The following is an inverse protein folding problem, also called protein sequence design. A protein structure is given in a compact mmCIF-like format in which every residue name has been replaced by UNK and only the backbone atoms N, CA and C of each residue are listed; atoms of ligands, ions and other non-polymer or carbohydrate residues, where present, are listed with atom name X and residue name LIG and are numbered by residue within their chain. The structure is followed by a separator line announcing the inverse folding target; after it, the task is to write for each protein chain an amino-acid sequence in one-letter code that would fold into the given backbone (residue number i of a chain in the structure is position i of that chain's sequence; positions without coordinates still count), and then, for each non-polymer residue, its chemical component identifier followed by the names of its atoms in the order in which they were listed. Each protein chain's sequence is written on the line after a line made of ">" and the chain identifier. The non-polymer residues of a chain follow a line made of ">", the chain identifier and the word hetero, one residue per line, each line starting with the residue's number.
data_IF_995083088327
#
_entry.id   IF_995083088327
#
_cell.length_a   1.000
_cell.length_b   1.000
_cell.length_c   1.000
_cell.angle_alpha   90.00
_cell.angle_beta   90.00
_cell.angle_gamma   90.00
#
_symmetry.space_group_name_H-M   'P 1'
#
loop_
_entity.id
_entity.type
_entity.pdbx_description
1 polymer ?
#
# COMPACT_ATOMS: atom_id res chain seq x y z
N UNK A 1 -20.06 -7.66 2.59
CA UNK A 1 -19.02 -7.72 1.43
C UNK A 1 -18.52 -9.37 1.49
N UNK A 2 -18.60 -9.80 0.19
CA UNK A 2 -18.21 -11.14 -0.24
C UNK A 2 -16.64 -11.56 0.40
N UNK A 3 -15.55 -10.27 0.21
CA UNK A 3 -14.56 -10.77 0.74
C UNK A 3 -14.13 -9.30 1.36
N UNK A 4 -13.76 -9.51 2.60
CA UNK A 4 -12.24 -8.70 3.00
C UNK A 4 -11.14 -8.54 2.91
N UNK A 5 -10.70 -7.55 2.51
CA UNK A 5 -8.92 -7.24 1.92
C UNK A 5 -8.21 -8.06 3.32
N UNK A 6 -8.83 -7.02 4.35
CA UNK A 6 -7.99 -7.46 5.78
C UNK A 6 -7.99 -8.99 6.69
N UNK A 7 -8.49 -9.27 5.49
CA UNK A 7 -9.33 -11.31 6.06
C UNK A 7 -10.22 -10.78 7.50
N UNK A 8 -9.21 -12.12 8.22
CA UNK A 8 -9.51 -11.94 9.98
C UNK A 8 -8.91 -11.00 10.90
N UNK A 9 -8.05 -10.44 9.87
CA UNK A 9 -6.99 -9.09 10.91
C UNK A 9 -7.57 -8.53 11.88
N UNK A 10 -8.71 -7.77 10.82
CA UNK A 10 -9.17 -6.74 12.14
C UNK A 10 -10.54 -7.54 13.36
N UNK A 11 -10.52 -8.68 13.44
CA UNK A 11 -11.36 -9.45 14.30
C UNK A 11 -10.30 -10.02 15.25
N UNK A 12 -9.09 -10.13 14.69
CA UNK A 12 -8.17 -10.34 16.13
C UNK A 12 -7.31 -9.38 16.83
N UNK A 13 -7.83 -8.33 16.30
CA UNK A 13 -7.32 -7.16 16.87
C UNK A 13 -8.36 -6.29 17.60
N UNK A 14 -9.45 -6.43 17.31
CA UNK A 14 -10.91 -6.53 18.25
C UNK A 14 -10.72 -7.18 19.65
N UNK A 15 -10.59 -8.68 18.94
CA UNK A 15 -10.74 -9.46 20.02
C UNK A 15 -9.46 -9.43 21.29
N UNK A 16 -8.30 -8.36 20.85
CA UNK A 16 -7.15 -7.74 22.23
C UNK A 16 -7.77 -6.49 22.31
N UNK A 17 -8.96 -5.94 22.35
CA UNK A 17 -9.52 -4.82 22.98
C UNK A 17 -8.98 -3.56 21.76
N UNK A 18 -8.67 -3.94 20.60
CA UNK A 18 -8.43 -2.44 19.84
C UNK A 18 -9.62 -2.24 19.34
N UNK A 19 -9.69 -0.90 19.18
CA UNK A 19 -10.93 -0.37 18.27
C UNK A 19 -10.21 -0.20 16.89
N UNK A 20 -10.83 -1.09 15.39
CA UNK A 20 -10.69 -0.87 14.40
C UNK A 20 -11.33 -0.28 13.23
N UNK A 21 -10.41 0.73 12.91
CA UNK A 21 -10.91 2.18 11.86
C UNK A 21 -10.49 1.46 10.18
N UNK A 22 -10.80 1.62 9.17
CA UNK A 22 -10.50 1.63 7.64
C UNK A 22 -10.65 3.21 7.35
N UNK A 23 -9.67 3.27 6.83
CA UNK A 23 -9.48 4.76 5.73
C UNK A 23 -9.87 5.04 4.51
N UNK A 24 -10.50 4.43 4.07
CA UNK A 24 -11.42 4.24 2.83
C UNK A 24 -10.61 4.94 1.10
N UNK A 25 -9.29 4.99 1.59
CA UNK A 25 -8.69 5.26 0.36
C UNK A 25 -9.01 4.30 -1.31
N UNK A 26 -8.87 5.46 -2.29
CA UNK A 26 -9.18 4.95 -2.99
C UNK A 26 -7.90 4.20 -3.76
N UNK A 27 -7.85 2.56 -4.95
CA UNK A 27 -6.58 2.14 -5.25
C UNK A 27 -6.04 3.10 -6.40
N UNK A 28 -6.81 3.92 -7.11
CA UNK A 28 -6.45 4.43 -8.54
C UNK A 28 -5.84 5.84 -8.49
N UNK A 29 -6.26 6.38 -6.66
CA UNK A 29 -5.71 7.92 -6.46
C UNK A 29 -4.13 8.05 -6.26
N UNK A 30 -3.65 9.35 -6.56
CA UNK A 30 -2.35 9.62 -6.57
C UNK A 30 -1.88 9.53 -4.98
N UNK A 31 -0.91 9.65 -4.56
CA UNK A 31 -0.67 9.45 -3.14
C UNK A 31 -0.56 10.40 -2.33
N UNK A 32 -0.56 11.61 -2.93
CA UNK A 32 -0.96 13.10 -2.29
C UNK A 32 -2.54 12.97 -1.68
N UNK A 33 -3.06 12.30 -2.55
CA UNK A 33 -5.03 12.24 -2.49
C UNK A 33 -5.48 11.49 -1.61
N UNK A 34 -4.40 10.49 -1.92
CA UNK A 34 -5.06 9.30 -0.88
C UNK A 34 -4.51 9.74 0.70
N UNK A 35 -3.64 10.20 0.45
CA UNK A 35 -2.78 10.71 2.06
C UNK A 35 -3.79 11.79 2.51
N UNK A 36 -4.34 12.67 1.90
CA UNK A 36 -5.56 13.36 2.42
C UNK A 36 -6.29 13.03 2.95
N UNK A 37 -6.75 11.58 2.59
CA UNK A 37 -8.06 11.00 2.86
C UNK A 37 -7.53 10.29 4.55
N UNK A 38 -6.14 10.01 4.45
CA UNK A 38 -5.71 9.43 5.66
C UNK A 38 -5.25 10.28 6.69
N UNK A 39 -5.15 11.65 6.59
CA UNK A 39 -5.39 12.32 7.03
C UNK A 39 -6.12 12.54 7.90
N UNK A 40 -7.32 13.17 7.30
CA UNK A 40 -8.34 13.35 7.63
C UNK A 40 -8.83 12.29 8.19
N UNK A 41 -9.03 11.54 7.90
CA UNK A 41 -9.55 9.88 8.55
C UNK A 41 -9.28 9.62 9.61
N UNK A 42 -7.50 9.94 10.45
CA UNK A 42 -7.12 10.24 11.33
C UNK A 42 -7.39 11.36 12.80
N UNK A 43 -7.86 12.42 11.49
CA UNK A 43 -8.62 13.86 13.00
C UNK A 43 -10.05 12.70 12.88
N UNK A 44 -11.06 12.70 12.32
CA UNK A 44 -12.13 11.70 12.59
C UNK A 44 -12.20 11.16 13.68
N UNK A 45 -11.03 10.00 13.84
CA UNK A 45 -10.59 8.80 15.06
C UNK A 45 -10.32 9.97 16.06
N UNK A 46 -9.44 10.37 16.13
CA UNK A 46 -9.34 11.22 16.81
C UNK A 46 -10.64 12.03 17.99
N UNK A 47 -11.39 12.68 16.79
CA UNK A 47 -12.08 13.42 17.26
C UNK A 47 -13.25 12.17 18.11
N UNK A 48 -13.62 11.07 17.36
CA UNK A 48 -14.66 9.91 17.62
C UNK A 48 -14.48 9.54 19.20
N UNK A 49 -12.79 8.90 18.94
CA UNK A 49 -12.43 8.26 19.93
C UNK A 49 -11.92 8.74 21.54
N UNK A 50 -11.37 10.23 21.21
CA UNK A 50 -10.64 10.73 22.45
C UNK A 50 -9.58 10.27 23.02
N UNK A 51 -8.72 9.73 21.63
CA UNK A 51 -7.39 8.84 21.65
C UNK A 51 -6.59 9.84 21.39
N UNK A 52 -5.46 10.28 21.97
CA UNK A 52 -4.45 10.65 21.36
C UNK A 52 -3.68 10.61 20.35
N UNK A 53 -3.47 9.17 20.41
CA UNK A 53 -2.60 8.71 19.15
C UNK A 53 -3.04 7.52 18.62
N UNK A 54 -2.90 7.42 17.35
CA UNK A 54 -3.51 5.80 16.48
C UNK A 54 -2.30 5.30 16.11
N UNK A 55 -2.85 3.90 16.00
CA UNK A 55 -1.76 2.96 15.24
C UNK A 55 -1.88 2.49 13.79
N UNK A 56 -1.29 3.13 13.15
CA UNK A 56 -1.63 2.75 12.01
C UNK A 56 -1.04 1.35 10.89
N UNK A 57 -1.77 0.36 10.09
CA UNK A 57 -1.36 -0.61 9.40
C UNK A 57 -1.68 -0.81 8.34
N UNK A 58 -0.43 -0.50 7.04
CA UNK A 58 -0.59 0.01 6.00
C UNK A 58 0.08 -1.00 5.13
N UNK A 59 -1.13 -1.53 3.67
CA UNK A 59 0.21 -2.56 3.01
C UNK A 59 0.00 -1.85 1.26
N UNK A 60 1.05 -2.76 0.74
CA UNK A 60 1.24 -1.70 -0.43
C UNK A 60 1.72 -0.30 -0.50
N UNK A 61 0.92 0.47 -1.43
CA UNK A 61 0.89 1.75 -1.82
C UNK A 61 0.62 2.37 -0.40
N UNK A 62 -0.36 1.93 0.44
CA UNK A 62 -0.66 2.75 1.65
C UNK A 62 0.02 2.90 2.64
N UNK A 63 1.04 2.49 2.58
CA UNK A 63 2.42 2.69 3.35
C UNK A 63 3.27 4.18 2.81
N UNK A 64 2.95 4.21 1.12
CA UNK A 64 3.65 5.46 1.00
C UNK A 64 2.73 6.55 1.52
N UNK A 65 1.37 6.39 1.47
CA UNK A 65 0.44 7.33 1.88
C UNK A 65 0.10 7.63 2.84
N UNK A 66 0.54 6.77 3.95
CA UNK A 66 0.48 7.03 5.04
C UNK A 66 1.42 7.62 5.69
N UNK A 67 2.85 7.63 5.11
CA UNK A 67 4.39 8.30 5.52
C UNK A 67 4.07 9.93 4.91
N UNK A 68 3.54 9.83 3.86
CA UNK A 68 3.16 11.41 2.87
C UNK A 68 2.07 11.83 4.36
N UNK A 69 1.46 11.38 4.70
CA UNK A 69 -0.06 11.41 5.34
C UNK A 69 1.02 12.30 7.08
N UNK A 70 1.53 11.67 7.37
CA UNK A 70 2.68 11.65 8.85
C UNK A 70 3.19 13.04 8.65
N UNK A 71 4.22 12.75 7.52
CA UNK A 71 5.52 13.57 6.90
C UNK A 71 4.99 15.10 6.66
N UNK A 72 4.45 14.85 5.33
CA UNK A 72 3.82 16.26 4.91
C UNK A 72 2.90 16.77 5.50
N UNK A 73 1.83 16.35 6.03
CA UNK A 73 0.21 16.90 6.35
C UNK A 73 0.34 16.67 7.74
N UNK A 74 1.58 16.84 8.25
CA UNK A 74 1.24 17.32 10.29
C UNK A 74 1.06 16.31 10.76
N UNK A 75 0.67 14.67 10.44
CA UNK A 75 -0.39 13.66 11.38
C UNK A 75 0.71 13.33 12.34
N UNK A 76 1.85 13.31 12.28
CA UNK A 76 3.03 12.55 13.66
C UNK A 76 2.92 12.58 14.84
N UNK A 77 2.10 14.05 15.53
CA UNK A 77 1.68 13.91 16.65
C UNK A 77 0.54 13.14 16.92
N UNK A 78 -0.15 12.51 15.87
CA UNK A 78 -1.24 11.99 16.12
C UNK A 78 -1.22 10.94 15.64
N UNK A 79 -0.25 10.51 15.46
CA UNK A 79 0.45 8.52 15.18
C UNK A 79 1.63 8.17 16.46
N UNK A 80 1.51 7.20 16.86
CA UNK A 80 2.13 6.38 17.58
C UNK A 80 2.90 5.20 16.81
N UNK A 81 2.53 4.93 15.89
CA UNK A 81 3.30 3.92 14.93
C UNK A 81 2.82 3.90 13.47
N UNK A 82 3.61 3.76 12.48
CA UNK A 82 3.43 2.97 11.10
C UNK A 82 3.91 1.84 11.36
N UNK A 83 2.67 0.62 10.90
CA UNK A 83 3.22 -0.46 10.47
C UNK A 83 2.96 -0.64 9.00
N UNK A 84 4.16 -1.03 8.29
CA UNK A 84 3.88 -1.17 6.94
C UNK A 84 4.20 -2.92 6.50
N UNK A 85 3.09 -3.47 5.30
CA UNK A 85 3.06 -4.84 5.05
C UNK A 85 3.57 -4.78 3.54
N UNK A 86 4.51 -5.00 3.05
CA UNK A 86 4.71 -5.43 1.40
C UNK A 86 4.28 -3.79 1.17
N UNK A 87 5.44 -3.05 1.46
CA UNK A 87 5.76 -1.59 0.77
C UNK A 87 6.46 -1.49 0.17
N UNK A 88 6.24 -1.01 -1.03
CA UNK A 88 7.72 -0.72 -2.28
C UNK A 88 8.30 0.77 -1.54
N UNK A 89 9.09 0.81 -0.59
CA UNK A 89 9.69 1.66 -0.27
C UNK A 89 10.58 2.58 -1.25
N UNK A 90 11.05 1.23 -1.73
CA UNK A 90 12.54 2.05 -2.56
C UNK A 90 11.62 1.88 -4.19
N UNK A 91 10.79 1.15 -4.44
CA UNK A 91 10.11 1.07 -6.05
C UNK A 91 9.93 -0.14 -6.20
N UNK A 92 10.51 -0.69 -7.86
CA UNK A 92 10.59 -2.05 -8.38
C UNK A 92 11.83 -1.94 -9.19
N UNK A 93 12.02 -2.97 -9.36
CA UNK A 93 13.23 -3.05 -10.74
C UNK A 93 12.26 -3.50 -11.78
N UNK A 94 11.49 -4.19 -11.10
CA UNK A 94 10.87 -5.14 -12.44
C UNK A 94 9.91 -3.96 -12.95
N UNK A 95 9.49 -2.99 -12.18
CA UNK A 95 8.54 -2.11 -12.55
C UNK A 95 9.35 -0.97 -13.66
N UNK A 96 10.18 -0.72 -13.07
CA UNK A 96 11.45 0.40 -14.31
C UNK A 96 11.35 -0.72 -15.37
N UNK A 97 12.05 -2.09 -15.34
CA UNK A 97 11.78 -2.77 -17.13
C UNK A 97 10.82 -2.45 -17.72
N UNK A 98 9.51 -2.07 -17.23
CA UNK A 98 8.23 -2.22 -17.81
C UNK A 98 8.41 -0.91 -19.12
N UNK A 99 9.25 -0.41 -18.99
CA UNK A 99 9.97 0.48 -20.35
C UNK A 99 10.05 -0.42 -21.52
N UNK A 100 10.63 -0.88 -21.27
CA UNK A 100 11.36 -1.76 -22.51
C UNK A 100 9.94 -2.66 -22.95
N UNK A 101 9.01 -3.20 -22.47
CA UNK A 101 7.66 -3.95 -22.72
C UNK A 101 6.86 -3.13 -23.85
N UNK A 102 6.61 -3.20 -24.98
CA UNK A 102 5.00 -2.59 -25.95
C UNK A 102 4.49 -2.25 -24.82
N UNK A 103 4.22 -1.00 -25.00
CA UNK A 103 2.90 -0.16 -24.40
C UNK A 103 1.64 -0.91 -24.07
N UNK A 104 0.87 -1.62 -25.58
CA UNK A 104 -0.42 -2.09 -25.89
C UNK A 104 -0.29 -3.18 -24.85
N UNK A 105 1.30 -4.02 -24.27
CA UNK A 105 1.24 -5.43 -23.42
C UNK A 105 0.90 -4.75 -22.26
N UNK A 106 1.61 -3.78 -21.52
CA UNK A 106 1.33 -3.04 -20.47
C UNK A 106 -0.22 -2.66 -20.14
N UNK A 107 -0.53 -1.77 -21.15
CA UNK A 107 -1.91 -1.93 -20.55
C UNK A 107 -2.97 -3.09 -20.64
N UNK A 108 -2.36 -3.95 -21.47
CA UNK A 108 -3.27 -5.20 -21.26
C UNK A 108 -2.91 -6.09 -19.98
N UNK A 109 -1.78 -6.03 -19.59
CA UNK A 109 -1.68 -6.79 -18.32
C UNK A 109 -2.53 -5.86 -17.07
N UNK A 110 -1.99 -4.54 -17.38
CA UNK A 110 -3.04 -3.95 -16.22
C UNK A 110 -4.49 -3.41 -16.03
N UNK A 111 -5.19 -3.97 -17.42
CA UNK A 111 -6.45 -4.67 -17.56
C UNK A 111 -6.78 -5.54 -16.54
N UNK A 112 -6.32 -6.67 -16.93
CA UNK A 112 -6.71 -7.96 -16.01
C UNK A 112 -6.71 -7.42 -14.61
N UNK A 113 -5.46 -7.00 -14.45
CA UNK A 113 -5.56 -6.53 -12.32
C UNK A 113 -6.47 -5.49 -12.55
N UNK A 114 -6.85 -4.59 -12.98
CA UNK A 114 -7.80 -3.63 -12.97
C UNK A 114 -9.79 -4.78 -13.02
N UNK A 115 -9.89 -5.58 -13.42
CA UNK A 115 -10.66 -6.60 -13.32
C UNK A 115 -10.87 -7.37 -12.00
N UNK A 116 -9.47 -7.83 -11.48
CA UNK A 116 -9.43 -8.15 -10.33
C UNK A 116 -10.07 -7.45 -9.37
N UNK A 117 -9.16 -6.09 -9.28
CA UNK A 117 -9.53 -5.68 -8.21
C UNK A 117 -10.87 -5.07 -8.02
N UNK A 118 -11.57 -4.73 -9.59
CA UNK A 118 -13.07 -4.05 -9.47
C UNK A 118 -13.86 -5.54 -8.98
N UNK A 119 -13.32 -6.60 -9.03
CA UNK A 119 -14.69 -7.89 -8.33
C UNK A 119 -14.19 -7.69 -6.93
N UNK A 120 -12.78 -7.39 -6.56
CA UNK A 120 -12.69 -7.16 -5.14
C UNK A 120 -13.15 -5.73 -4.83
N UNK A 121 -13.78 -5.17 -5.18
CA UNK A 121 -14.74 -3.79 -4.82
C UNK A 121 -14.32 -2.49 -4.90
N UNK A 122 -13.06 -2.27 -6.15
CA UNK A 122 -12.80 -1.23 -6.19
C UNK A 122 -13.86 -0.71 -7.29
N UNK A 123 -13.86 0.23 -7.29
CA UNK A 123 -15.03 0.75 -8.67
C UNK A 123 -14.49 1.86 -9.33
N UNK A 124 -13.13 2.04 -9.45
CA UNK A 124 -12.49 2.56 -10.69
C UNK A 124 -11.09 2.52 -10.79
N UNK A 125 -10.60 1.10 -10.73
CA UNK A 125 -8.85 0.51 -10.87
C UNK A 125 -8.60 0.92 -11.62
N UNK A 126 -7.51 1.39 -11.91
CA UNK A 126 -6.41 2.06 -12.87
C UNK A 126 -4.69 2.11 -12.47
N UNK A 127 -4.61 0.75 -12.34
CA UNK A 127 -3.50 0.21 -12.17
C UNK A 127 -2.10 0.62 -12.79
N UNK A 128 -2.49 0.77 -14.50
CA UNK A 128 -1.53 1.62 -15.65
C UNK A 128 -1.78 2.91 -15.16
N UNK A 129 -2.37 4.27 -14.56
CA UNK A 129 -2.31 5.12 -13.77
C UNK A 129 -1.33 5.18 -13.18
N UNK A 130 -1.89 4.18 -12.10
CA UNK A 130 -0.51 4.15 -10.95
C UNK A 130 0.83 3.59 -10.51
N UNK A 131 0.74 2.52 -12.04
CA UNK A 131 2.32 2.00 -11.98
C UNK A 131 3.73 3.06 -12.22
N UNK A 132 3.37 4.38 -12.37
CA UNK A 132 4.59 4.99 -12.14
C UNK A 132 5.01 5.49 -10.96
N UNK A 133 3.93 5.10 -9.66
CA UNK A 133 4.90 6.09 -8.43
C UNK A 133 5.47 4.41 -8.16
N UNK A 134 5.55 3.47 -8.62
CA UNK A 134 6.48 2.35 -7.74
C UNK A 134 7.71 2.10 -9.14
N UNK A 135 8.10 3.07 -9.61
CA UNK A 135 9.75 3.31 -10.26
C UNK A 135 10.35 3.33 -8.93
N UNK A 136 11.92 3.19 -9.36
CA UNK A 136 13.20 3.40 -8.42
C UNK A 136 13.34 4.97 -8.02
N UNK A 137 12.86 5.21 -8.76
CA UNK A 137 13.25 7.20 -9.49
C UNK A 137 12.23 7.72 -8.75
N UNK A 138 10.88 7.32 -8.61
CA UNK A 138 9.74 7.81 -8.23
C UNK A 138 10.10 8.15 -6.71
N UNK A 139 9.94 6.45 -6.57
CA UNK A 139 10.52 6.25 -4.83
C UNK A 139 11.33 7.57 -4.27
N UNK A 140 12.99 7.09 -4.92
CA UNK A 140 13.67 7.68 -4.56
C UNK A 140 13.37 9.41 -4.38
N UNK A 141 12.59 10.62 -4.83
CA UNK A 141 12.22 11.61 -5.14
C UNK A 141 10.92 11.70 -3.80
N UNK A 142 10.50 10.66 -3.67
CA UNK A 142 9.05 10.12 -2.76
C UNK A 142 9.95 10.27 -1.40
N UNK A 143 11.49 9.87 -0.99
CA UNK A 143 12.19 9.66 0.07
C UNK A 143 12.81 11.13 0.27
N UNK A 144 13.23 11.71 -0.61
CA UNK A 144 13.66 12.94 -0.75
C UNK A 144 13.22 14.01 0.16
N UNK A 145 11.78 13.77 -0.31
CA UNK A 145 10.44 14.64 0.01
C UNK A 145 9.55 14.01 1.40
N UNK A 146 9.50 12.99 1.96
CA UNK A 146 9.34 12.51 2.74
C UNK A 146 9.71 11.96 4.03
N UNK A 147 10.29 12.64 4.76
CA UNK A 147 10.81 12.25 5.71
C UNK A 147 10.49 11.81 6.92
N UNK A 148 10.71 11.01 7.72
CA UNK A 148 9.82 10.11 8.95
C UNK A 148 9.94 11.03 9.81
N UNK A 149 9.19 11.13 10.57
CA UNK A 149 8.95 12.39 12.00
C UNK A 149 9.51 11.14 12.94
N UNK A 150 10.33 11.42 13.69
CA UNK A 150 11.86 11.01 14.60
C UNK A 150 9.98 10.55 16.08
N UNK A 151 9.05 11.03 15.96
CA UNK A 151 8.05 10.85 17.72
C UNK A 151 7.09 9.90 16.80
N UNK A 152 7.17 9.14 15.67
CA UNK A 152 6.49 7.91 15.37
C UNK A 152 7.48 6.65 15.11
N UNK A 153 7.20 5.54 15.95
CA UNK A 153 7.37 4.41 15.28
C UNK A 153 7.22 3.75 14.22
N UNK A 154 8.01 3.94 13.63
CA UNK A 154 8.74 2.55 12.71
C UNK A 154 8.64 1.04 12.41
N UNK A 155 7.85 0.54 11.33
CA UNK A 155 8.20 -0.94 11.04
C UNK A 155 7.33 -1.24 9.63
N UNK A 156 8.54 -2.36 9.34
CA UNK A 156 8.00 -2.95 7.93
C UNK A 156 8.50 -4.23 7.84
N UNK A 157 7.21 -4.68 7.18
CA UNK A 157 7.23 -6.45 7.03
C UNK A 157 7.33 -6.98 5.38
N UNK A 158 8.55 -7.53 5.09
CA UNK A 158 8.43 -7.71 3.85
C UNK A 158 8.01 -9.52 4.21
N UNK A 159 7.12 -9.76 2.95
CA UNK A 159 6.98 -11.18 2.87
C UNK A 159 7.45 -12.09 1.63
N UNK A 160 7.61 -12.98 2.01
CA UNK A 160 8.37 -14.48 0.55
C UNK A 160 6.95 -15.48 0.39
N UNK A 161 6.99 -15.79 -0.79
CA UNK A 161 5.87 -16.79 -1.67
C UNK A 161 7.03 -18.00 -1.36
N UNK A 162 6.68 -18.79 -0.76
CA UNK A 162 7.78 -20.43 -0.38
C UNK A 162 7.40 -21.05 -1.97
N UNK A 163 6.47 -21.24 -2.62
CA UNK A 163 6.51 -21.65 -3.95
C UNK A 163 5.64 -20.51 -4.88
N UNK A 164 5.68 -20.19 -6.22
CA UNK A 164 5.10 -19.81 -6.55
C UNK A 164 3.20 -19.99 -7.25
N UNK A 165 2.82 -21.48 -6.53
CA UNK A 165 2.01 -21.99 -6.72
C UNK A 165 0.94 -21.47 -5.18
N UNK A 166 1.59 -20.98 -4.10
CA UNK A 166 1.30 -20.70 -3.00
C UNK A 166 0.04 -19.33 -2.70
N UNK A 167 0.08 -18.77 -3.98
CA UNK A 167 -1.26 -17.98 -4.42
C UNK A 167 -1.14 -18.08 -5.41
N UNK A 168 -2.29 -18.76 -6.54
CA UNK A 168 -2.44 -18.74 -7.97
C UNK A 168 -2.68 -17.50 -8.74
N UNK A 169 -3.11 -16.46 -7.90
CA UNK A 169 -3.72 -15.25 -9.01
C UNK A 169 -1.80 -14.49 -8.61
N UNK A 170 -1.24 -14.46 -7.72
CA UNK A 170 0.34 -14.66 -7.96
C UNK A 170 1.25 -14.80 -8.55
N UNK A 171 1.25 -16.01 -8.78
CA UNK A 171 1.77 -17.16 -9.12
C UNK A 171 2.46 -16.53 -10.21
N UNK A 172 2.05 -15.71 -12.09
CA UNK A 172 2.67 -15.29 -12.54
C UNK A 172 3.50 -13.96 -12.32
N UNK A 173 3.06 -13.47 -11.69
CA UNK A 173 3.98 -12.27 -10.90
C UNK A 173 4.95 -12.80 -10.06
N UNK A 174 5.03 -13.34 -9.29
CA UNK A 174 6.19 -14.46 -8.51
C UNK A 174 7.12 -14.50 -9.07
N UNK A 175 7.21 -15.36 -10.45
CA UNK A 175 7.76 -16.44 -10.93
C UNK A 175 8.80 -14.79 -12.06
N UNK A 176 8.28 -13.67 -12.33
CA UNK A 176 8.42 -12.27 -13.09
C UNK A 176 9.01 -11.69 -12.15
N UNK A 177 8.64 -11.51 -10.85
CA UNK A 177 9.61 -10.77 -10.10
C UNK A 177 10.84 -11.55 -9.45
N UNK A 178 10.61 -12.84 -9.22
CA UNK A 178 11.42 -13.52 -8.58
C UNK A 178 13.05 -13.48 -9.81
N UNK A 179 12.71 -13.52 -11.41
CA UNK A 179 13.87 -13.44 -12.12
C UNK A 179 14.60 -12.13 -12.09
N UNK A 180 14.10 -11.14 -11.46
CA UNK A 180 14.33 -9.76 -12.17
C UNK A 180 15.11 -9.22 -10.18
N UNK A 181 14.07 -9.91 -9.44
CA UNK A 181 14.69 -9.30 -7.60
C UNK A 181 14.60 -10.41 -6.96
N UNK A 182 14.79 -11.05 -6.83
CA UNK A 182 15.09 -12.42 -6.38
C UNK A 182 13.56 -12.85 -5.81
N UNK A 183 13.70 -13.50 -4.30
CA UNK A 183 12.60 -13.91 -3.65
C UNK A 183 11.69 -12.70 -3.28
N UNK A 184 10.35 -13.12 -3.26
CA UNK A 184 9.29 -12.11 -3.41
C UNK A 184 7.76 -12.49 -2.74
N UNK A 185 7.09 -11.39 -2.49
CA UNK A 185 5.70 -12.14 -2.44
C UNK A 185 4.82 -12.01 -3.52
N UNK A 186 4.88 -11.63 -4.64
CA UNK A 186 4.31 -11.39 -6.10
C UNK A 186 3.56 -10.22 -6.41
N UNK A 187 3.96 -9.13 -5.51
CA UNK A 187 3.50 -8.07 -5.40
C UNK A 187 4.57 -6.79 -5.77
#
# INVERSE_FOLDING_TARGET
>A
KLFCYWGRTPKAFEARGCRVFFAGQNSSDTVEANAAVVARRIDEIIALTGAEKVNIIAHSKGGLEARYAISKLGKGKFVASLTTLSTPHHGSKTVDLLRFVPDFLVRLCCKCCDIGFWVMGDKKPDTYGSISIFRTAAAAELNRQVIDDPAVYYQSYAFIMKRPTSDMLMCPHNIFVKLIEGDNDGL
#
